data_IF_846290162664
#
_entry.id   IF_846290162664
#
_cell.length_a   1.000
_cell.length_b   1.000
_cell.length_c   1.000
_cell.angle_alpha   90.00
_cell.angle_beta   90.00
_cell.angle_gamma   90.00
#
_symmetry.space_group_name_H-M   'P 1'
#
loop_
_entity.id
_entity.type
_entity.pdbx_description
1 polymer ?
#
# COMPACT_ATOMS: atom_id res chain seq x y z
N UNK A 1 -12.26 18.67 -9.31
CA UNK A 1 -11.13 18.97 -8.23
C UNK A 1 -10.12 18.64 -8.88
N UNK A 2 -8.84 18.73 -8.86
CA UNK A 2 -7.33 18.18 -9.69
C UNK A 2 -6.66 18.32 -8.24
N UNK A 3 -5.53 17.36 -8.14
CA UNK A 3 -4.47 17.00 -7.42
C UNK A 3 -3.60 17.31 -9.16
N UNK A 4 -2.65 18.38 -8.13
CA UNK A 4 -2.00 18.50 -9.25
C UNK A 4 -0.57 18.77 -8.64
N UNK A 5 0.54 18.33 -9.29
CA UNK A 5 2.02 18.27 -8.44
C UNK A 5 2.28 19.96 -8.91
N UNK A 6 2.65 21.27 -8.24
CA UNK A 6 2.92 22.14 -8.70
C UNK A 6 4.51 22.71 -7.98
N UNK A 7 5.01 23.03 -8.29
CA UNK A 7 6.07 23.99 -7.87
C UNK A 7 6.05 25.15 -7.91
N UNK A 8 6.42 25.79 -6.81
CA UNK A 8 6.37 27.38 -6.96
C UNK A 8 7.47 28.48 -7.64
N UNK A 9 7.20 29.77 -8.00
CA UNK A 9 8.28 30.28 -8.77
C UNK A 9 9.51 30.22 -7.88
N UNK A 10 10.71 30.32 -9.01
CA UNK A 10 12.04 30.47 -7.81
C UNK A 10 12.65 32.15 -7.28
N UNK A 11 13.40 32.06 -6.21
CA UNK A 11 14.32 33.15 -5.71
C UNK A 11 15.29 32.04 -5.41
N UNK A 12 16.46 32.74 -6.54
CA UNK A 12 17.68 32.51 -6.02
C UNK A 12 18.41 31.91 -4.61
N UNK A 13 18.64 30.86 -4.46
CA UNK A 13 19.75 30.47 -4.42
C UNK A 13 20.49 29.91 -3.53
N UNK A 14 21.56 28.47 -4.15
CA UNK A 14 21.69 27.30 -3.81
C UNK A 14 22.26 26.74 -2.85
N UNK A 15 21.41 25.86 -2.38
CA UNK A 15 22.22 24.40 -1.67
C UNK A 15 21.11 23.31 -1.17
N UNK A 16 22.09 22.32 -1.63
CA UNK A 16 21.57 20.72 -2.24
C UNK A 16 20.46 20.48 -0.83
N UNK A 17 19.19 20.16 -1.91
CA UNK A 17 17.65 19.93 -0.98
C UNK A 17 17.41 18.32 -1.56
N UNK A 18 17.94 17.77 -0.18
CA UNK A 18 17.04 16.08 -0.20
C UNK A 18 15.74 16.62 -0.40
N UNK A 19 15.02 15.84 -1.89
CA UNK A 19 13.52 16.24 -2.04
C UNK A 19 12.92 15.60 -0.87
N UNK A 20 12.06 17.35 0.19
CA UNK A 20 11.05 16.24 0.83
C UNK A 20 9.68 16.31 -0.01
N UNK A 21 8.84 14.89 0.35
CA UNK A 21 7.70 14.65 -0.69
C UNK A 21 7.30 16.11 -0.55
N UNK A 22 6.90 16.65 -0.94
CA UNK A 22 5.62 17.67 -1.32
C UNK A 22 4.15 17.08 -0.75
N UNK A 23 3.57 17.62 0.26
CA UNK A 23 2.71 17.37 0.62
C UNK A 23 1.25 17.23 0.02
N UNK A 24 0.17 16.19 -0.68
CA UNK A 24 -0.59 16.18 -0.76
C UNK A 24 -1.58 17.29 -0.83
N UNK A 25 -2.46 18.22 -1.71
CA UNK A 25 -3.10 19.50 -1.67
C UNK A 25 -4.08 19.27 -2.26
N UNK A 26 -5.56 20.10 -2.11
CA UNK A 26 -6.46 19.95 -2.86
C UNK A 26 -6.72 21.32 -3.39
N UNK A 27 -6.98 21.34 -4.57
CA UNK A 27 -7.42 23.03 -5.60
C UNK A 27 -8.75 22.63 -6.37
N UNK A 28 -9.39 23.99 -6.40
CA UNK A 28 -10.41 23.82 -6.84
C UNK A 28 -10.09 24.77 -8.19
N UNK A 29 -11.12 24.32 -9.28
CA UNK A 29 -11.05 24.34 -10.88
C UNK A 29 -12.60 24.48 -11.01
N UNK A 30 -13.19 25.24 -11.71
CA UNK A 30 -12.80 26.52 -11.26
C UNK A 30 -12.01 27.00 -10.04
N UNK A 31 -11.12 28.30 -10.01
CA UNK A 31 -10.76 29.25 -8.92
C UNK A 31 -11.69 30.31 -8.50
N UNK A 32 -11.87 30.98 -7.04
CA UNK A 32 -12.21 32.27 -7.12
C UNK A 32 -12.49 33.06 -8.04
N UNK A 33 -11.16 33.88 -8.20
CA UNK A 33 -10.80 34.63 -9.96
C UNK A 33 -11.10 34.68 -10.62
N UNK A 34 -11.28 33.18 -11.10
CA UNK A 34 -11.87 32.87 -12.48
C UNK A 34 -13.76 33.25 -12.73
N UNK A 35 -14.03 32.77 -11.25
CA UNK A 35 -15.79 33.06 -11.04
C UNK A 35 -16.11 34.54 -10.75
N UNK A 36 -15.27 35.09 -10.67
CA UNK A 36 -15.00 36.54 -10.45
C UNK A 36 -15.23 37.14 -11.94
N UNK A 37 -14.17 36.72 -12.58
CA UNK A 37 -13.80 37.04 -14.16
C UNK A 37 -15.16 36.88 -15.00
N UNK A 38 -15.79 35.51 -14.91
CA UNK A 38 -16.89 35.29 -15.29
C UNK A 38 -18.25 35.93 -15.22
N UNK A 39 -18.24 36.47 -13.98
CA UNK A 39 -19.17 36.95 -13.62
C UNK A 39 -19.39 38.68 -13.91
N UNK A 40 -18.14 39.48 -13.97
CA UNK A 40 -17.44 40.93 -14.39
C UNK A 40 -17.86 40.45 -16.18
N UNK A 41 -17.51 39.24 -16.51
CA UNK A 41 -18.10 39.18 -17.95
C UNK A 41 -19.47 39.33 -18.60
N UNK A 42 -20.33 38.81 -17.49
CA UNK A 42 -21.88 38.43 -17.49
C UNK A 42 -22.33 39.68 -17.61
N UNK A 43 -21.87 40.59 -16.47
CA UNK A 43 -22.47 41.87 -15.91
C UNK A 43 -22.28 42.89 -17.68
N UNK A 44 -20.75 42.88 -17.51
CA UNK A 44 -20.27 43.84 -18.47
C UNK A 44 -21.18 43.40 -20.15
N UNK A 45 -21.63 42.40 -20.32
CA UNK A 45 -21.95 41.93 -21.72
C UNK A 45 -23.20 42.52 -21.51
N UNK A 46 -23.91 42.63 -19.99
CA UNK A 46 -25.56 42.36 -20.07
C UNK A 46 -25.55 44.45 -20.63
N UNK A 47 -24.38 44.99 -20.15
CA UNK A 47 -24.45 46.17 -19.80
C UNK A 47 -24.36 46.59 -21.12
N UNK A 48 -23.52 46.25 -22.19
CA UNK A 48 -23.30 46.34 -23.54
C UNK A 48 -24.58 45.96 -24.65
N UNK A 49 -25.05 45.02 -23.76
CA UNK A 49 -26.67 44.72 -24.35
C UNK A 49 -27.32 45.85 -24.32
N UNK A 50 -28.00 46.52 -22.63
CA UNK A 50 -28.58 47.41 -22.53
C UNK A 50 -27.99 48.85 -23.20
N UNK A 51 -27.30 49.21 -23.60
CA UNK A 51 -26.18 50.30 -24.37
C UNK A 51 -26.60 50.29 -25.70
N UNK A 52 -27.15 48.82 -26.39
CA UNK A 52 -27.22 48.94 -27.70
C UNK A 52 -28.72 49.22 -28.36
N UNK A 53 -29.84 49.61 -26.96
CA UNK A 53 -30.58 50.45 -27.15
C UNK A 53 -30.75 51.45 -28.15
N UNK A 54 -31.47 51.60 -29.61
CA UNK A 54 -31.61 52.97 -29.98
C UNK A 54 -32.74 53.76 -29.39
N UNK A 55 -31.98 55.31 -29.46
CA UNK A 55 -32.94 56.23 -29.00
C UNK A 55 -34.19 56.54 -30.33
N UNK A 56 -35.32 56.08 -29.27
CA UNK A 56 -36.74 56.44 -30.57
C UNK A 56 -36.53 58.25 -30.68
N UNK A 57 -36.47 58.86 -29.96
CA UNK A 57 -36.12 60.35 -29.75
C UNK A 57 -35.06 60.51 -30.94
N UNK A 58 -33.92 60.14 -30.88
CA UNK A 58 -32.60 60.59 -31.82
C UNK A 58 -32.96 59.66 -32.76
N UNK A 59 -34.20 58.43 -33.57
CA UNK A 59 -34.13 58.12 -34.68
C UNK A 59 -34.58 59.32 -35.68
N UNK A 60 -33.63 59.38 -36.82
CA UNK A 60 -34.28 60.03 -37.93
C UNK A 60 -35.71 59.67 -38.55
N UNK A 61 -36.19 58.44 -38.54
CA UNK A 61 -37.94 58.24 -39.22
C UNK A 61 -38.81 58.88 -38.43
N UNK A 62 -38.38 58.67 -36.99
CA UNK A 62 -39.50 58.90 -36.06
C UNK A 62 -39.45 60.61 -35.74
N UNK A 63 -38.66 61.45 -36.32
CA UNK A 63 -38.42 62.77 -36.08
C UNK A 63 -39.52 63.59 -36.15
N UNK A 64 -40.27 63.47 -37.34
CA UNK A 64 -41.66 63.77 -37.40
C UNK A 64 -42.51 63.79 -35.93
N UNK A 65 -42.68 62.73 -35.55
CA UNK A 65 -43.14 62.61 -34.36
C UNK A 65 -42.91 63.26 -32.90
N UNK A 66 -41.55 63.43 -32.90
CA UNK A 66 -41.00 64.23 -31.63
C UNK A 66 -40.36 65.17 -31.47
N UNK A 67 -40.59 65.53 -33.10
CA UNK A 67 -40.24 67.37 -32.60
C UNK A 67 -41.37 67.98 -33.19
N UNK A 68 -41.96 69.14 -32.39
CA UNK A 68 -43.38 69.84 -32.56
C UNK A 68 -42.42 70.79 -33.72
N UNK A 69 -43.79 71.05 -34.71
CA UNK A 69 -43.80 71.68 -35.35
C UNK A 69 -43.23 73.00 -35.85
N UNK A 70 -42.25 73.52 -36.54
CA UNK A 70 -41.48 74.86 -37.10
C UNK A 70 -42.61 75.85 -36.72
N UNK A 71 -43.78 76.49 -36.93
CA UNK A 71 -44.98 77.08 -36.35
C UNK A 71 -45.48 77.09 -35.16
N UNK A 72 -44.84 76.47 -34.26
CA UNK A 72 -45.40 76.64 -32.71
C UNK A 72 -45.18 77.79 -32.33
N UNK A 73 -45.35 78.81 -32.07
CA UNK A 73 -44.86 79.82 -31.46
C UNK A 73 -44.52 79.75 -29.82
N UNK A 74 -45.59 78.94 -29.03
CA UNK A 74 -45.40 78.74 -28.05
C UNK A 74 -43.92 77.57 -27.42
N UNK A 75 -43.70 77.21 -27.80
CA UNK A 75 -42.67 76.08 -28.22
C UNK A 75 -41.47 77.21 -28.65
N UNK A 76 -41.34 77.85 -29.65
CA UNK A 76 -40.21 78.44 -29.61
C UNK A 76 -39.63 79.65 -28.58
N UNK A 77 -40.74 80.15 -27.80
CA UNK A 77 -40.85 80.89 -26.87
C UNK A 77 -40.18 80.33 -25.34
N UNK A 78 -40.53 78.88 -25.56
CA UNK A 78 -40.05 78.07 -24.35
C UNK A 78 -38.80 77.45 -24.32
N UNK A 79 -37.92 77.16 -25.72
CA UNK A 79 -37.07 76.66 -25.65
C UNK A 79 -35.79 76.76 -25.26
N UNK A 80 -34.98 76.09 -25.10
CA UNK A 80 -34.03 76.25 -24.55
C UNK A 80 -32.57 75.78 -24.95
N UNK A 81 -31.81 76.19 -26.11
CA UNK A 81 -31.07 75.72 -26.78
C UNK A 81 -30.01 74.99 -26.31
N UNK A 82 -29.79 75.52 -25.25
CA UNK A 82 -28.68 75.08 -24.56
C UNK A 82 -28.77 73.93 -23.79
N UNK A 83 -29.59 73.66 -23.35
CA UNK A 83 -30.38 72.58 -22.80
C UNK A 83 -30.59 71.45 -23.50
N UNK A 84 -30.79 71.97 -24.93
CA UNK A 84 -31.18 70.57 -25.91
C UNK A 84 -29.76 70.15 -26.25
N UNK A 85 -28.97 71.49 -26.65
CA UNK A 85 -27.28 70.86 -27.07
C UNK A 85 -26.69 70.10 -26.38
N UNK A 86 -26.95 70.28 -24.77
CA UNK A 86 -26.45 69.41 -24.30
C UNK A 86 -26.97 67.73 -23.79
N UNK A 87 -28.25 67.90 -24.00
CA UNK A 87 -29.27 66.43 -24.20
C UNK A 87 -28.85 65.77 -25.39
N UNK A 88 -28.38 66.75 -26.65
CA UNK A 88 -28.19 65.67 -27.47
C UNK A 88 -26.37 65.08 -27.83
N UNK A 89 -25.86 65.49 -26.69
CA UNK A 89 -24.22 65.34 -26.12
C UNK A 89 -24.24 64.18 -25.33
N UNK A 90 -25.10 63.66 -24.82
CA UNK A 90 -25.88 62.51 -23.70
C UNK A 90 -25.59 61.05 -24.61
N UNK A 91 -24.66 60.04 -24.60
CA UNK A 91 -25.14 59.04 -25.29
C UNK A 91 -26.46 58.69 -24.74
N UNK A 92 -27.55 57.67 -25.99
CA UNK A 92 -28.50 56.75 -25.72
C UNK A 92 -27.92 55.27 -25.23
N UNK A 93 -28.71 54.42 -24.42
CA UNK A 93 -28.93 54.92 -23.18
C UNK A 93 -27.86 55.98 -22.09
N UNK A 94 -28.06 56.64 -21.57
CA UNK A 94 -27.15 57.25 -20.58
C UNK A 94 -26.57 55.95 -19.71
N UNK A 95 -25.23 55.88 -19.93
CA UNK A 95 -25.06 54.08 -19.70
C UNK A 95 -24.24 54.77 -18.00
N UNK A 96 -23.45 56.28 -18.07
CA UNK A 96 -23.46 56.43 -16.61
C UNK A 96 -24.43 56.70 -15.83
N UNK A 97 -25.30 57.51 -16.36
CA UNK A 97 -26.68 57.66 -15.32
C UNK A 97 -26.93 55.86 -14.53
N UNK A 98 -27.49 55.12 -15.53
CA UNK A 98 -28.14 53.92 -15.28
C UNK A 98 -26.73 52.74 -14.73
N UNK A 99 -25.90 52.70 -14.86
CA UNK A 99 -24.94 51.18 -14.39
C UNK A 99 -23.60 52.33 -13.48
N UNK A 100 -22.98 53.74 -13.58
CA UNK A 100 -22.82 54.62 -12.66
C UNK A 100 -22.88 55.14 -11.54
N UNK A 101 -24.19 55.54 -11.93
CA UNK A 101 -24.30 56.45 -10.67
C UNK A 101 -26.08 56.02 -9.39
N UNK A 102 -25.94 55.24 -10.40
CA UNK A 102 -27.39 54.12 -9.76
C UNK A 102 -27.18 53.78 -8.22
N UNK A 103 -27.38 54.13 -7.12
CA UNK A 103 -27.49 53.25 -6.03
C UNK A 103 -27.75 52.11 -6.49
N UNK A 104 -29.21 51.67 -6.22
CA UNK A 104 -29.97 50.41 -6.49
C UNK A 104 -28.87 49.60 -7.44
N UNK A 105 -28.52 49.87 -8.46
CA UNK A 105 -27.52 48.95 -9.24
C UNK A 105 -26.37 49.03 -8.83
N UNK A 106 -25.66 49.88 -8.43
CA UNK A 106 -24.54 49.22 -7.38
C UNK A 106 -24.29 48.40 -6.41
N UNK A 107 -25.52 48.52 -5.85
CA UNK A 107 -25.81 47.26 -4.51
C UNK A 107 -25.92 46.30 -5.01
N UNK A 108 -27.23 46.36 -6.01
CA UNK A 108 -27.34 44.82 -6.40
C UNK A 108 -26.08 43.93 -6.84
N UNK A 109 -24.80 44.95 -7.65
CA UNK A 109 -23.63 43.89 -8.37
C UNK A 109 -23.09 43.55 -6.49
N UNK A 110 -23.13 44.31 -5.95
CA UNK A 110 -22.04 44.41 -5.04
C UNK A 110 -22.89 43.05 -4.00
N UNK A 111 -24.05 43.19 -4.15
CA UNK A 111 -24.66 42.26 -3.37
C UNK A 111 -24.49 40.55 -3.56
N UNK A 112 -24.49 40.52 -5.49
CA UNK A 112 -24.19 39.49 -6.21
C UNK A 112 -22.39 39.13 -5.76
N UNK A 113 -21.44 39.89 -6.38
CA UNK A 113 -20.19 39.27 -5.53
C UNK A 113 -20.22 38.72 -4.43
N UNK A 114 -20.63 39.39 -3.34
CA UNK A 114 -21.13 39.25 -1.61
C UNK A 114 -21.50 37.60 -1.85
N UNK A 115 -22.63 37.44 -2.24
CA UNK A 115 -22.98 35.69 -2.57
C UNK A 115 -22.24 34.97 -3.10
N UNK A 116 -21.93 35.45 -4.30
CA UNK A 116 -20.73 34.13 -4.91
C UNK A 116 -19.90 34.06 -4.13
N UNK A 117 -18.89 34.94 -3.53
CA UNK A 117 -17.75 34.84 -2.75
C UNK A 117 -18.48 34.38 -1.38
N UNK A 118 -19.32 34.24 -0.53
CA UNK A 118 -19.81 33.69 0.79
C UNK A 118 -20.22 31.97 0.02
N UNK A 119 -20.86 31.36 -0.95
CA UNK A 119 -20.93 30.69 -1.81
C UNK A 119 -19.51 29.73 -2.22
N UNK A 120 -18.53 30.45 -2.74
CA UNK A 120 -17.18 30.02 -2.41
C UNK A 120 -16.94 29.53 -1.17
N UNK A 121 -16.49 30.29 -0.16
CA UNK A 121 -16.47 29.97 0.89
C UNK A 121 -16.69 28.38 1.67
N UNK A 122 -18.49 28.66 1.32
CA UNK A 122 -18.83 27.26 1.43
C UNK A 122 -18.46 26.10 1.05
N UNK A 123 -18.01 26.19 -0.65
CA UNK A 123 -17.18 25.18 -1.26
C UNK A 123 -15.92 24.86 -0.86
N UNK A 124 -15.09 25.75 0.11
CA UNK A 124 -13.90 25.75 0.59
C UNK A 124 -13.97 24.54 1.70
N UNK A 125 -15.01 25.12 2.79
CA UNK A 125 -15.55 24.41 3.86
C UNK A 125 -15.95 23.31 3.59
N UNK A 126 -16.22 22.71 2.65
CA UNK A 126 -16.76 21.42 2.12
C UNK A 126 -15.83 21.04 1.88
N UNK A 127 -14.61 21.58 1.23
CA UNK A 127 -13.56 20.60 0.65
C UNK A 127 -12.69 19.79 1.47
N UNK A 128 -12.68 20.71 3.00
CA UNK A 128 -11.73 20.31 3.86
C UNK A 128 -11.91 19.14 4.37
N UNK A 129 -12.80 18.99 4.32
CA UNK A 129 -13.74 17.25 4.24
C UNK A 129 -12.51 16.13 3.82
N UNK A 130 -11.67 16.62 2.47
CA UNK A 130 -11.16 15.77 1.68
C UNK A 130 -9.86 15.66 2.24
N UNK A 131 -9.22 16.94 3.18
CA UNK A 131 -8.23 16.79 3.59
C UNK A 131 -7.80 15.44 3.81
N UNK A 132 -8.49 14.33 4.83
CA UNK A 132 -7.88 13.53 5.23
C UNK A 132 -8.18 12.36 4.41
N UNK A 133 -8.01 11.91 2.97
CA UNK A 133 -7.71 11.68 1.99
C UNK A 133 -6.39 11.90 1.35
N UNK A 134 -5.76 13.40 1.66
CA UNK A 134 -4.30 13.93 0.99
C UNK A 134 -3.59 13.30 2.14
N UNK A 135 -3.74 13.00 3.16
CA UNK A 135 -3.30 12.58 4.59
C UNK A 135 -3.04 11.00 4.17
N UNK A 136 -4.17 10.47 3.53
CA UNK A 136 -4.20 9.16 3.27
C UNK A 136 -3.25 8.51 2.33
N UNK A 137 -3.36 9.75 1.48
CA UNK A 137 -2.31 9.78 0.01
C UNK A 137 -0.96 9.75 0.36
N UNK A 138 -0.55 11.06 0.92
CA UNK A 138 0.76 11.01 1.39
C UNK A 138 1.41 9.89 2.21
N UNK A 139 0.39 9.08 3.28
CA UNK A 139 1.29 8.16 4.00
C UNK A 139 1.63 6.85 3.01
N UNK A 140 0.51 6.67 2.09
CA UNK A 140 0.71 5.65 1.34
C UNK A 140 2.00 5.87 0.13
N UNK A 141 2.19 6.68 -0.27
CA UNK A 141 3.06 7.02 -1.15
C UNK A 141 4.98 7.01 -0.17
N UNK A 142 4.70 7.40 1.16
CA UNK A 142 5.69 6.90 1.60
C UNK A 142 6.03 5.22 1.88
N UNK A 143 5.33 4.51 1.70
CA UNK A 143 5.35 2.78 1.67
C UNK A 143 5.41 2.15 0.91
N UNK A 144 6.95 2.03 0.94
CA UNK A 144 7.58 1.51 -0.31
C UNK A 144 7.63 0.00 0.18
N UNK A 145 6.74 -1.01 -0.23
CA UNK A 145 6.83 -2.43 -0.44
C UNK A 145 8.27 -2.96 -0.52
N UNK A 146 8.22 -2.29 -2.14
CA UNK A 146 9.08 -3.60 -2.50
C UNK A 146 10.76 -2.81 -2.11
N UNK A 147 11.09 -1.47 -1.67
CA UNK A 147 12.37 -1.53 -0.87
C UNK A 147 12.39 -1.89 0.44
N UNK A 148 11.29 -2.05 1.06
CA UNK A 148 11.07 -2.49 2.53
C UNK A 148 12.00 -3.87 2.29
N UNK A 149 11.05 -4.66 1.49
CA UNK A 149 11.27 -6.10 1.91
C UNK A 149 12.24 -6.37 1.11
N UNK A 150 13.12 -5.97 0.48
CA UNK A 150 14.75 -6.09 0.07
C UNK A 150 15.75 -5.70 1.33
N UNK A 151 14.78 -4.69 1.63
CA UNK A 151 16.42 -4.44 3.45
C UNK A 151 15.93 -5.76 4.26
N UNK A 152 14.83 -6.05 4.42
CA UNK A 152 13.91 -6.75 5.36
C UNK A 152 13.18 -7.71 5.20
N UNK A 153 12.80 -9.01 6.20
CA UNK A 153 11.93 -9.79 5.65
C UNK A 153 10.88 -8.91 7.12
N UNK A 154 9.84 -8.72 6.61
CA UNK A 154 8.36 -8.32 7.75
C UNK A 154 8.29 -9.53 8.36
N UNK A 155 7.30 -8.73 9.71
CA UNK A 155 6.86 -10.30 10.55
C UNK A 155 5.25 -10.08 10.03
N UNK A 156 4.76 -10.93 10.65
CA UNK A 156 3.16 -11.05 10.19
C UNK A 156 2.48 -10.09 9.89
N UNK A 157 2.66 -9.40 11.52
CA UNK A 157 2.13 -8.18 11.86
C UNK A 157 1.89 -6.90 11.82
N UNK A 158 3.51 -6.94 10.73
CA UNK A 158 3.19 -5.75 9.98
C UNK A 158 2.83 -6.58 8.72
N UNK A 159 2.64 -6.93 8.33
CA UNK A 159 1.77 -7.60 6.95
C UNK A 159 0.23 -7.04 7.32
N UNK A 160 -0.03 -7.41 7.88
CA UNK A 160 -1.41 -7.47 8.75
C UNK A 160 -2.19 -6.29 9.03
N UNK A 161 -0.87 -5.19 9.63
CA UNK A 161 -1.13 -3.80 9.78
C UNK A 161 -1.11 -3.01 8.67
N UNK A 162 -0.27 -3.51 7.95
CA UNK A 162 -0.30 -2.36 6.60
C UNK A 162 -1.05 -3.16 5.13
N UNK A 163 -1.71 -3.82 5.45
CA UNK A 163 -3.10 -4.58 4.68
C UNK A 163 -4.31 -3.74 5.32
N UNK A 164 -4.13 -4.26 6.44
CA UNK A 164 -5.65 -3.71 7.28
C UNK A 164 -5.55 -2.16 6.75
N UNK A 165 -4.87 -1.31 7.44
CA UNK A 165 -4.68 -0.01 7.45
C UNK A 165 -5.08 0.58 5.89
N UNK A 166 -4.43 0.35 4.55
CA UNK A 166 -4.64 0.49 3.28
C UNK A 166 -5.92 0.10 2.90
N UNK A 167 -6.49 -1.41 3.50
CA UNK A 167 -7.76 -1.84 3.04
C UNK A 167 -9.14 -0.59 3.44
N UNK A 168 -8.75 -0.20 4.38
CA UNK A 168 -9.51 0.76 5.21
C UNK A 168 -9.83 2.01 4.44
N UNK A 169 -8.45 2.14 4.19
CA UNK A 169 -8.47 3.69 3.50
C UNK A 169 -9.05 3.43 2.19
N UNK A 170 -9.24 2.42 1.45
CA UNK A 170 -9.87 1.83 0.02
C UNK A 170 -10.95 2.55 0.77
N UNK A 171 -11.42 1.45 1.13
CA UNK A 171 -12.80 1.15 1.54
C UNK A 171 -13.72 2.91 2.26
N UNK A 172 -12.73 3.49 2.54
CA UNK A 172 -13.36 5.11 2.74
C UNK A 172 -13.39 5.94 1.78
N UNK A 173 -12.26 5.32 0.54
CA UNK A 173 -11.98 6.50 -0.61
C UNK A 173 -13.19 5.97 -1.60
N UNK A 174 -13.75 4.95 -1.57
CA UNK A 174 -14.96 4.30 -2.07
C UNK A 174 -16.06 4.65 -1.63
N UNK A 175 -16.39 4.94 -0.74
CA UNK A 175 -17.63 5.84 -0.08
C UNK A 175 -17.91 7.33 -0.43
N UNK A 176 -16.83 7.86 -1.19
CA UNK A 176 -16.44 9.20 -1.20
C UNK A 176 -17.70 9.67 -2.25
N UNK A 177 -18.74 10.83 -1.64
CA UNK A 177 -19.48 11.49 -2.58
C UNK A 177 -19.05 12.23 -3.53
N UNK A 178 -19.49 11.62 -5.26
CA UNK A 178 -18.58 12.15 -5.97
C UNK A 178 -19.24 13.50 -6.47
N UNK A 179 -20.14 13.92 -6.57
CA UNK A 179 -21.24 14.85 -7.12
C UNK A 179 -21.99 15.31 -5.88
N UNK A 180 -21.55 16.49 -5.40
CA UNK A 180 -22.63 17.17 -4.39
C UNK A 180 -22.98 18.62 -4.58
N UNK A 181 -24.10 19.01 -4.81
CA UNK A 181 -24.97 20.11 -4.49
C UNK A 181 -24.04 21.37 -3.34
N UNK A 182 -23.57 22.13 -3.49
CA UNK A 182 -23.33 22.99 -2.23
C UNK A 182 -23.55 24.35 -2.74
N UNK A 183 -25.01 24.75 -2.66
CA UNK A 183 -25.19 26.24 -2.79
C UNK A 183 -25.58 26.37 -4.04
N UNK A 184 -25.03 27.34 -4.43
CA UNK A 184 -25.16 27.78 -6.06
C UNK A 184 -23.99 26.79 -6.86
N UNK A 185 -23.14 26.16 -6.41
CA UNK A 185 -22.21 25.32 -6.93
C UNK A 185 -22.54 23.90 -6.62
N UNK A 186 -22.11 23.01 -8.14
CA UNK A 186 -21.85 22.15 -8.05
C UNK A 186 -20.43 20.95 -8.01
N UNK A 187 -20.52 20.79 -7.07
CA UNK A 187 -19.00 19.98 -6.64
C UNK A 187 -18.97 18.96 -7.32
N UNK A 188 -17.89 18.65 -8.44
CA UNK A 188 -17.53 17.38 -9.04
C UNK A 188 -16.31 16.57 -8.05
N UNK A 189 -16.28 15.87 -7.42
CA UNK A 189 -14.75 15.44 -7.36
C UNK A 189 -14.08 14.00 -7.84
N UNK A 190 -14.82 13.65 -9.12
CA UNK A 190 -14.61 12.27 -9.63
C UNK A 190 -12.88 12.24 -10.34
N UNK A 191 -12.47 13.51 -10.79
CA UNK A 191 -11.04 13.13 -10.87
C UNK A 191 -10.08 13.02 -9.64
N UNK A 192 -10.60 14.05 -8.47
CA UNK A 192 -9.69 13.56 -7.11
C UNK A 192 -9.41 12.00 -6.90
N UNK A 193 -10.84 11.49 -6.37
CA UNK A 193 -11.43 10.53 -6.74
C UNK A 193 -10.17 9.04 -7.23
N UNK A 194 -10.17 9.33 -8.83
CA UNK A 194 -9.53 8.50 -9.36
C UNK A 194 -7.88 9.00 -9.54
N UNK A 195 -7.36 10.19 -8.88
CA UNK A 195 -6.35 9.98 -8.65
C UNK A 195 -6.01 9.94 -7.46
N UNK A 196 -6.75 9.84 -6.31
CA UNK A 196 -6.26 9.45 -4.99
C UNK A 196 -6.18 7.51 -4.89
N UNK A 197 -7.21 7.22 -5.37
CA UNK A 197 -7.40 5.60 -5.09
C UNK A 197 -6.12 5.03 -5.38
N UNK A 198 -5.39 5.15 -6.38
CA UNK A 198 -4.47 4.03 -6.62
C UNK A 198 -3.20 3.74 -6.16
N UNK A 199 -2.92 4.70 -5.30
CA UNK A 199 -1.95 5.16 -4.21
C UNK A 199 -2.13 4.31 -2.94
N UNK A 200 -3.14 4.01 -2.05
CA UNK A 200 -3.52 2.63 -1.04
C UNK A 200 -3.41 1.28 -2.17
N UNK A 201 -4.19 1.34 -2.92
CA UNK A 201 -4.43 -0.13 -4.10
C UNK A 201 -2.82 -0.53 -4.62
N UNK A 202 -1.75 0.55 -4.89
CA UNK A 202 -0.83 -0.03 -5.39
C UNK A 202 0.13 -0.71 -4.03
N UNK A 203 -0.04 -0.25 -2.59
CA UNK A 203 0.43 -0.49 -1.55
C UNK A 203 -0.04 -2.01 -1.69
N UNK A 204 -1.31 -2.04 -1.50
CA UNK A 204 -1.91 -3.42 -1.02
C UNK A 204 -1.52 -4.32 -2.43
N UNK A 205 -1.34 -3.96 -3.93
CA UNK A 205 -0.80 -5.19 -4.73
C UNK A 205 0.42 -5.03 -4.43
N UNK A 206 1.42 -4.27 -4.22
CA UNK A 206 2.67 -4.39 -3.41
C UNK A 206 2.92 -5.71 -2.45
N UNK A 207 1.75 -5.63 -1.55
CA UNK A 207 1.95 -6.53 -0.45
C UNK A 207 1.30 -7.73 -0.93
N UNK A 208 0.33 -7.94 -2.01
CA UNK A 208 -0.62 -9.38 -2.37
C UNK A 208 0.15 -9.80 -3.63
N UNK A 209 1.61 -9.14 -4.27
CA UNK A 209 2.75 -9.58 -4.64
C UNK A 209 3.75 -10.77 -4.11
N UNK A 210 4.33 -10.56 -2.49
CA UNK A 210 5.32 -10.63 -2.39
C UNK A 210 4.68 -11.59 -1.08
N UNK A 211 3.41 -11.57 -0.50
CA UNK A 211 3.36 -12.27 0.70
C UNK A 211 3.33 -13.80 0.28
N UNK A 212 2.33 -14.19 -0.64
CA UNK A 212 2.53 -15.40 -0.86
C UNK A 212 3.69 -15.57 -1.13
N UNK A 213 4.46 -15.65 -1.93
CA UNK A 213 5.97 -15.95 -2.01
C UNK A 213 6.59 -15.86 -1.24
N UNK A 214 6.47 -15.02 -0.08
CA UNK A 214 7.57 -15.38 0.83
C UNK A 214 6.85 -16.64 1.97
N UNK A 215 5.41 -16.83 1.51
CA UNK A 215 4.63 -17.64 3.02
C UNK A 215 5.34 -19.42 1.82
N UNK A 216 4.87 -19.05 0.84
CA UNK A 216 5.89 -20.51 0.10
C UNK A 216 6.71 -20.92 -0.14
N UNK A 217 7.82 -19.90 0.26
CA UNK A 217 9.41 -20.51 0.40
C UNK A 217 9.30 -20.37 1.99
N UNK A 218 8.60 -20.13 2.66
CA UNK A 218 9.04 -20.52 4.13
C UNK A 218 8.50 -21.59 4.22
N UNK A 219 7.60 -22.13 3.70
CA UNK A 219 6.55 -23.34 3.86
C UNK A 219 7.15 -24.34 3.21
N UNK A 220 7.99 -24.56 2.24
CA UNK A 220 9.03 -25.01 1.57
C UNK A 220 10.12 -25.83 2.28
N UNK A 221 10.95 -24.67 2.75
CA UNK A 221 12.37 -25.01 3.63
C UNK A 221 11.68 -25.69 4.82
N UNK A 222 10.37 -25.21 5.84
CA UNK A 222 10.18 -25.84 7.09
C UNK A 222 9.68 -27.32 6.10
N UNK A 223 8.71 -27.51 5.19
CA UNK A 223 8.48 -29.14 5.13
C UNK A 223 9.54 -29.81 4.95
N UNK A 224 10.40 -29.20 3.52
CA UNK A 224 12.04 -30.00 3.51
C UNK A 224 12.56 -30.28 4.90
N UNK A 225 12.75 -29.35 6.14
CA UNK A 225 13.49 -29.79 7.22
C UNK A 225 12.68 -30.65 7.77
N UNK A 226 11.21 -30.29 8.05
CA UNK A 226 10.49 -31.69 9.01
C UNK A 226 10.57 -32.77 8.18
N UNK A 227 10.23 -32.95 6.95
CA UNK A 227 10.37 -34.33 5.89
C UNK A 227 12.06 -34.99 6.26
N UNK A 228 13.37 -34.31 6.11
CA UNK A 228 14.07 -34.95 6.50
C UNK A 228 14.43 -35.17 7.61
N UNK A 229 13.96 -34.56 8.58
CA UNK A 229 13.88 -34.90 10.09
C UNK A 229 13.47 -36.41 10.45
N UNK A 230 12.01 -36.27 9.62
CA UNK A 230 11.36 -37.15 9.74
C UNK A 230 11.86 -38.48 9.14
N UNK A 231 12.44 -38.67 8.07
CA UNK A 231 13.04 -39.84 7.15
C UNK A 231 14.03 -40.48 8.10
N UNK A 232 14.78 -39.43 9.04
CA UNK A 232 16.51 -39.38 9.44
C UNK A 232 15.29 -40.63 11.24
N UNK A 233 14.66 -40.19 11.59
CA UNK A 233 13.91 -41.19 12.57
C UNK A 233 13.66 -41.64 12.66
N UNK A 234 12.61 -41.88 11.25
CA UNK A 234 11.96 -43.37 11.21
C UNK A 234 13.13 -44.73 10.66
N UNK A 235 14.22 -44.35 10.40
CA UNK A 235 15.24 -45.20 10.13
C UNK A 235 15.91 -45.98 11.42
N UNK A 236 15.31 -47.58 10.85
CA UNK A 236 16.09 -48.04 12.44
C UNK A 236 17.71 -48.40 12.29
N UNK A 237 18.84 -47.86 13.11
CA UNK A 237 20.45 -48.14 13.29
C UNK A 237 20.41 -49.39 13.00
N UNK A 238 21.45 -50.14 12.69
CA UNK A 238 21.62 -51.63 11.94
C UNK A 238 22.60 -51.84 12.75
N UNK A 239 24.05 -50.53 13.06
CA UNK A 239 25.60 -50.26 13.89
C UNK A 239 25.13 -49.65 15.21
N UNK A 240 25.84 -50.31 15.82
CA UNK A 240 26.50 -49.67 17.13
C UNK A 240 26.33 -48.06 16.88
N UNK A 241 27.42 -47.81 16.00
CA UNK A 241 27.52 -46.17 15.35
C UNK A 241 26.78 -45.73 15.25
N UNK A 242 26.10 -46.28 14.19
CA UNK A 242 24.58 -45.70 13.78
C UNK A 242 23.38 -45.37 14.94
N UNK A 243 23.38 -46.24 15.84
CA UNK A 243 22.56 -46.11 16.95
C UNK A 243 22.83 -44.58 17.68
N UNK A 244 24.52 -44.68 18.17
CA UNK A 244 24.64 -43.09 18.58
C UNK A 244 24.73 -41.84 17.54
N UNK A 245 24.35 -42.17 16.47
CA UNK A 245 24.04 -40.91 15.56
C UNK A 245 22.92 -40.79 15.85
N UNK A 246 21.98 -41.47 15.63
CA UNK A 246 20.73 -41.70 16.05
C UNK A 246 19.92 -40.90 17.05
N UNK A 247 20.14 -41.50 18.09
CA UNK A 247 20.56 -40.77 19.47
C UNK A 247 21.07 -39.41 19.52
N UNK A 248 22.23 -39.31 19.10
CA UNK A 248 22.30 -37.37 18.65
C UNK A 248 21.70 -36.65 18.18
N UNK A 249 20.92 -37.44 17.48
CA UNK A 249 19.88 -36.48 16.14
C UNK A 249 18.82 -36.24 16.69
N UNK A 250 18.56 -37.39 17.50
CA UNK A 250 17.06 -37.22 18.61
C UNK A 250 17.10 -36.56 19.47
N UNK A 251 17.83 -36.33 20.37
CA UNK A 251 18.30 -35.36 21.25
C UNK A 251 17.82 -34.05 20.80
N UNK A 252 18.61 -33.51 19.30
CA UNK A 252 19.00 -31.74 19.10
C UNK A 252 17.31 -31.88 18.13
N UNK A 253 16.66 -32.52 18.08
CA UNK A 253 15.45 -32.68 17.62
C UNK A 253 14.47 -32.50 18.50
N UNK A 254 14.81 -32.97 19.20
CA UNK A 254 13.62 -32.97 20.73
C UNK A 254 13.80 -31.30 21.51
N UNK A 255 15.10 -31.17 21.46
CA UNK A 255 15.35 -29.30 21.39
C UNK A 255 14.91 -28.22 20.63
N UNK A 256 14.94 -28.69 19.20
CA UNK A 256 14.82 -27.70 18.29
C UNK A 256 12.97 -27.88 17.72
N UNK A 257 12.34 -28.33 18.14
CA UNK A 257 10.95 -28.62 18.15
C UNK A 257 10.04 -27.61 18.09
N UNK A 258 10.25 -26.78 19.35
CA UNK A 258 9.97 -25.79 19.50
C UNK A 258 9.73 -24.53 18.84
N UNK A 259 10.69 -24.36 18.11
CA UNK A 259 11.75 -23.57 17.36
C UNK A 259 11.15 -24.18 15.78
N UNK A 260 10.75 -25.42 15.17
CA UNK A 260 10.04 -25.34 14.34
C UNK A 260 8.15 -25.26 14.46
N UNK A 261 8.36 -25.72 15.82
CA UNK A 261 6.83 -25.12 16.08
C UNK A 261 6.04 -23.40 15.42
N UNK A 262 7.11 -22.68 16.41
CA UNK A 262 7.10 -21.23 16.21
C UNK A 262 6.87 -21.15 14.48
N UNK A 263 7.83 -21.55 13.48
CA UNK A 263 7.98 -21.51 12.01
C UNK A 263 6.79 -21.65 11.66
N UNK A 264 6.07 -22.69 11.79
CA UNK A 264 4.76 -23.51 11.77
C UNK A 264 3.42 -22.64 12.17
N UNK A 265 3.28 -21.47 12.98
CA UNK A 265 3.10 -20.77 13.44
C UNK A 265 2.93 -19.96 12.42
N UNK A 266 4.18 -19.32 12.44
CA UNK A 266 4.48 -18.19 11.47
C UNK A 266 3.95 -18.15 9.97
N UNK A 267 4.30 -19.91 9.66
CA UNK A 267 3.47 -19.97 7.92
C UNK A 267 2.06 -19.80 7.84
N UNK A 268 1.46 -20.72 9.12
CA UNK A 268 -0.26 -20.95 8.96
C UNK A 268 -0.48 -19.33 9.04
N UNK A 269 0.22 -18.58 10.46
CA UNK A 269 -0.79 -17.11 9.92
C UNK A 269 -0.19 -16.40 8.92
N UNK A 270 0.84 -16.55 8.01
CA UNK A 270 0.65 -16.16 7.03
C UNK A 270 -0.05 -16.20 5.71
N UNK A 271 -0.43 -17.57 5.84
CA UNK A 271 -1.82 -18.03 5.01
C UNK A 271 -3.02 -17.91 5.55
N UNK A 272 -3.18 -17.84 6.50
CA UNK A 272 -4.61 -16.97 7.33
C UNK A 272 -4.69 -15.34 6.53
N UNK A 273 -3.42 -14.54 6.64
CA UNK A 273 -3.47 -13.31 6.45
C UNK A 273 -3.91 -12.99 4.77
N UNK A 274 -3.36 -13.78 3.94
CA UNK A 274 -3.40 -13.77 2.40
C UNK A 274 -5.11 -14.62 1.85
N UNK A 275 -5.06 -15.62 2.86
CA UNK A 275 -7.03 -15.76 2.89
C UNK A 275 -7.67 -14.96 3.20
N UNK A 276 -7.50 -13.61 4.66
CA UNK A 276 -8.44 -13.36 4.88
C UNK A 276 -8.58 -12.00 4.43
N UNK A 277 -7.41 -11.64 3.27
CA UNK A 277 -7.66 -10.59 1.72
C UNK A 277 -7.57 -10.94 0.76
N UNK A 278 -7.92 -12.36 0.70
CA UNK A 278 -8.52 -12.77 -0.77
C UNK A 278 -7.43 -12.51 -1.77
N UNK A 279 -6.30 -13.00 -1.64
CA UNK A 279 -4.51 -13.05 -2.16
C UNK A 279 -4.71 -14.05 -3.31
N UNK A 280 -4.32 -14.18 -4.61
CA UNK A 280 -4.26 -15.04 -5.35
C UNK A 280 -3.10 -16.38 -4.85
N UNK A 281 -3.46 -17.41 -3.90
CA UNK A 281 -2.50 -18.28 -3.95
C UNK A 281 -2.63 -19.50 -5.01
N UNK A 282 -1.73 -20.12 -5.75
CA UNK A 282 -1.78 -21.35 -6.50
C UNK A 282 -2.37 -22.52 -5.77
N UNK A 283 -2.68 -23.23 -6.70
CA UNK A 283 -3.44 -24.25 -5.85
C UNK A 283 -2.49 -25.46 -5.78
N UNK A 284 -1.54 -25.60 -6.25
CA UNK A 284 -0.15 -26.00 -6.27
C UNK A 284 0.68 -25.99 -4.63
N UNK A 285 0.70 -24.79 -4.23
CA UNK A 285 1.40 -23.79 -3.26
C UNK A 285 0.37 -24.16 -1.83
N UNK A 286 -0.76 -24.40 -2.11
CA UNK A 286 -2.10 -24.45 -1.42
C UNK A 286 -1.95 -26.06 -0.75
N UNK A 287 -1.67 -27.20 -2.13
CA UNK A 287 -1.29 -28.43 -1.79
C UNK A 287 0.01 -28.18 -0.94
N UNK A 288 0.45 -27.98 -1.10
CA UNK A 288 2.05 -28.54 -0.32
C UNK A 288 1.76 -27.98 0.97
N UNK A 289 1.32 -26.59 1.42
CA UNK A 289 0.91 -25.96 2.77
C UNK A 289 -0.34 -27.13 3.61
N UNK A 290 -1.08 -27.96 2.73
CA UNK A 290 -2.06 -28.34 3.62
C UNK A 290 -1.06 -30.15 3.96
N UNK A 291 -0.32 -30.09 3.18
CA UNK A 291 0.90 -31.55 4.07
C UNK A 291 1.70 -30.86 5.09
N UNK A 292 1.92 -29.76 5.46
CA UNK A 292 2.71 -29.05 6.43
C UNK A 292 2.52 -29.75 7.35
N UNK A 293 1.25 -29.67 7.74
CA UNK A 293 0.54 -30.29 9.43
C UNK A 293 0.45 -31.61 9.71
N UNK A 294 -0.19 -32.39 8.62
CA UNK A 294 0.47 -33.60 8.55
C UNK A 294 1.70 -34.27 8.44
N UNK A 295 2.52 -33.48 8.15
CA UNK A 295 4.31 -33.94 8.29
C UNK A 295 4.60 -33.52 10.01
N UNK A 296 4.03 -32.42 9.91
CA UNK A 296 4.80 -31.92 11.57
C UNK A 296 4.31 -32.79 12.41
N UNK A 297 2.82 -33.49 12.44
CA UNK A 297 2.31 -34.25 13.63
C UNK A 297 2.86 -35.97 13.29
N UNK A 298 3.42 -36.13 12.54
CA UNK A 298 4.50 -37.55 12.11
C UNK A 298 5.50 -36.87 12.73
N UNK A 299 6.52 -35.99 12.34
CA UNK A 299 7.22 -35.76 13.08
C UNK A 299 7.32 -35.83 14.41
N UNK A 300 6.31 -35.18 15.62
CA UNK A 300 6.15 -34.77 16.72
C UNK A 300 6.29 -36.24 17.22
N UNK A 301 5.54 -37.19 16.51
CA UNK A 301 5.03 -38.55 17.10
C UNK A 301 6.17 -39.33 16.73
N UNK A 302 6.81 -39.17 16.32
CA UNK A 302 8.13 -40.20 15.37
C UNK A 302 9.01 -39.62 16.68
N UNK A 303 9.71 -38.41 17.65
CA UNK A 303 10.32 -38.09 18.57
C UNK A 303 10.15 -38.89 19.48
N UNK A 304 8.34 -38.54 19.85
CA UNK A 304 7.97 -39.35 21.45
C UNK A 304 7.82 -40.30 21.11
N UNK A 305 7.90 -41.08 19.97
CA UNK A 305 8.07 -42.83 20.25
C UNK A 305 9.53 -42.99 19.89
N UNK A 306 10.31 -42.40 19.68
CA UNK A 306 12.01 -42.70 19.72
C UNK A 306 12.48 -42.55 21.24
N UNK A 307 12.01 -41.54 21.83
CA UNK A 307 11.92 -41.25 23.28
C UNK A 307 11.54 -42.14 24.07
N UNK A 308 10.58 -42.65 24.05
CA UNK A 308 10.13 -43.39 24.82
C UNK A 308 10.50 -45.15 24.72
N UNK A 309 11.09 -45.66 23.39
CA UNK A 309 11.75 -46.81 22.93
C UNK A 309 13.48 -46.22 23.65
N UNK A 310 14.07 -45.47 23.99
CA UNK A 310 15.22 -45.21 24.03
C UNK A 310 15.99 -45.86 24.83
N UNK A 311 15.50 -46.09 25.77
CA UNK A 311 15.86 -46.81 27.09
C UNK A 311 16.13 -48.79 26.82
N UNK A 312 14.92 -49.17 25.92
CA UNK A 312 14.72 -50.22 25.28
C UNK A 312 16.08 -50.99 24.13
N UNK A 313 16.27 -49.76 23.62
CA UNK A 313 17.13 -49.42 22.79
C UNK A 313 18.62 -49.35 23.09
N UNK A 314 18.86 -48.77 24.24
CA UNK A 314 19.98 -48.75 25.21
C UNK A 314 20.14 -50.33 25.58
N UNK A 315 19.95 -50.76 26.53
CA UNK A 315 19.60 -52.04 26.94
C UNK A 315 19.83 -53.34 25.86
N UNK A 316 19.32 -52.98 24.44
CA UNK A 316 19.70 -53.99 23.76
C UNK A 316 20.64 -53.60 22.61
N UNK A 317 21.50 -52.70 22.27
CA UNK A 317 22.74 -52.75 21.80
C UNK A 317 24.06 -52.86 22.96
N UNK A 318 23.90 -52.33 24.25
CA UNK A 318 24.44 -52.77 25.29
C UNK A 318 24.97 -54.07 25.25
N UNK A 319 23.75 -54.63 25.60
CA UNK A 319 23.90 -56.73 25.38
C UNK A 319 24.42 -57.13 24.38
N UNK A 320 24.24 -56.60 22.66
CA UNK A 320 25.09 -56.83 21.88
C UNK A 320 26.17 -56.24 21.74
N UNK A 321 26.66 -55.44 21.74
CA UNK A 321 28.36 -55.36 22.51
C UNK A 321 29.18 -56.02 23.56
N UNK A 322 27.94 -56.36 24.41
CA UNK A 322 29.22 -57.18 25.16
C UNK A 322 29.16 -58.26 24.67
N UNK A 323 28.30 -58.86 24.02
CA UNK A 323 28.28 -60.10 23.40
C UNK A 323 29.69 -60.48 22.41
N UNK A 324 29.55 -59.00 21.49
CA UNK A 324 30.46 -59.12 20.47
C UNK A 324 32.38 -58.55 21.50
N UNK A 325 31.95 -58.00 22.35
CA UNK A 325 33.22 -58.17 23.05
C UNK A 325 33.66 -59.28 23.47
N UNK A 326 32.63 -60.16 24.16
CA UNK A 326 33.08 -61.87 24.58
C UNK A 326 33.69 -62.41 23.37
N UNK A 327 33.07 -62.45 22.37
CA UNK A 327 33.33 -63.02 21.07
C UNK A 327 34.95 -62.61 20.41
N UNK A 328 35.18 -61.06 20.70
CA UNK A 328 36.26 -60.80 20.21
C UNK A 328 37.80 -61.92 21.27
N UNK A 329 36.98 -61.33 22.38
CA UNK A 329 37.85 -61.65 23.57
C UNK A 329 38.33 -63.12 23.08
N UNK A 330 37.16 -64.33 23.16
CA UNK A 330 37.57 -65.81 22.56
C UNK A 330 38.77 -65.88 21.50
N UNK A 331 38.23 -65.01 20.90
CA UNK A 331 39.01 -65.38 19.74
C UNK A 331 40.66 -64.62 19.43
N UNK A 332 40.96 -63.92 20.61
CA UNK A 332 42.02 -63.30 21.20
C UNK A 332 42.94 -64.62 21.90
N UNK A 333 42.00 -65.05 22.56
CA UNK A 333 42.41 -66.24 23.66
C UNK A 333 42.57 -67.65 22.26
N UNK A 334 41.80 -67.46 21.46
CA UNK A 334 42.60 -68.96 20.34
C UNK A 334 43.87 -68.23 19.17
N UNK A 335 43.28 -67.20 19.11
CA UNK A 335 44.87 -66.87 18.19
C UNK A 335 46.64 -66.50 19.52
N UNK A 336 46.17 -66.53 20.56
CA UNK A 336 46.98 -66.18 21.14
C UNK A 336 47.47 -67.94 21.61
N UNK A 337 46.22 -68.88 22.02
CA UNK A 337 46.75 -70.50 21.87
C UNK A 337 47.75 -70.84 20.69
N UNK A 338 46.87 -70.10 19.37
CA UNK A 338 47.89 -70.94 18.61
C UNK A 338 49.29 -70.52 18.31
N UNK A 339 49.78 -68.68 18.70
CA UNK A 339 50.95 -68.44 18.54
C UNK A 339 51.99 -69.13 19.55
N UNK A 340 51.08 -69.17 20.68
CA UNK A 340 51.74 -69.80 22.00
C UNK A 340 52.53 -71.89 21.39
N UNK A 341 51.31 -72.29 21.17
CA UNK A 341 51.59 -73.63 20.20
C UNK A 341 52.77 -73.72 18.92
N UNK A 342 52.93 -72.45 18.23
CA UNK A 342 53.74 -72.13 17.69
C UNK A 342 55.43 -72.02 17.89
N UNK A 343 55.09 -71.19 19.22
CA UNK A 343 56.51 -70.99 19.72
C UNK A 343 57.06 -71.90 20.34
N UNK A 344 55.99 -72.96 21.14
CA UNK A 344 56.48 -74.04 21.88
C UNK A 344 56.90 -75.19 20.30
N UNK A 345 56.63 -75.15 18.98
CA UNK A 345 56.91 -76.28 18.09
C UNK A 345 58.16 -75.18 17.79
N UNK A 346 58.71 -73.82 17.68
CA UNK A 346 59.99 -73.42 17.30
C UNK A 346 60.89 -73.94 18.66
N UNK A 347 60.26 -74.28 19.61
CA UNK A 347 61.65 -74.10 20.55
C UNK A 347 62.02 -75.46 20.76
N UNK A 348 60.79 -76.50 20.25
CA UNK A 348 61.20 -78.07 20.09
C UNK A 348 61.97 -78.33 19.32
N UNK A 349 61.84 -77.44 17.93
CA UNK A 349 62.31 -77.27 16.42
C UNK A 349 63.91 -77.24 16.91
N UNK A 350 64.28 -75.81 17.60
CA UNK A 350 65.37 -75.34 18.03
C UNK A 350 66.06 -76.46 18.62
N UNK A 351 65.57 -77.15 19.92
CA UNK A 351 66.10 -78.01 21.15
C UNK A 351 66.36 -79.41 19.84
N UNK A 352 65.53 -79.53 18.91
CA UNK A 352 66.15 -80.47 18.17
C UNK A 352 67.46 -80.40 16.74
N UNK A 353 67.71 -78.78 17.09
CA UNK A 353 68.98 -78.96 16.11
C UNK A 353 70.22 -78.80 17.09
N UNK A 354 70.72 -80.74 17.28
CA UNK A 354 71.69 -80.76 17.37
C UNK A 354 72.95 -79.96 16.41
N UNK A 355 74.22 -79.91 16.63
CA UNK A 355 75.29 -79.35 15.88
C UNK A 355 75.90 -80.80 15.28
N UNK A 356 75.46 -80.13 13.58
CA UNK A 356 76.45 -81.04 12.31
C UNK A 356 77.84 -80.14 12.62
N UNK A 357 78.62 -80.72 12.85
CA UNK A 357 80.41 -80.45 12.49
C UNK A 357 80.70 -80.05 11.08
#
# INVERSE_FOLDING_TARGET
>A
MTVTSGKEPSVISSSSQTSQPSRSFISLKPTEQDFETALLNIIYTFEQTATSFKSLVHDPELSVYVNPPASDVVYALSRDVDEEEKAKQIPWPDSELLFGQDPDYQNDVGQIFHQIKDEVDNVLNYSKKFRKFCVMVDKSRRVDVDGSLKEREWNTEEFYAVLNQHTEEVLEMAKMTLHKRVGLFHVDITEFHKTCLPYPEKVLEGVARHLPVIAAKRNDVLLNVIKHASRKLDKMPETVEAFVEHLIFLSRMANEIASLEQEYHIVTRMYSIARNFEMSISAEELALYQTLMPSFQHLKSTILYCEAKKDENIQRYSRALDDLIGTVRRELVIIKNKVCSLVCWMLTISLKWPQRS
#
